data_IF_959349202143
#
_entry.id   IF_959349202143
#
_cell.length_a   1.000
_cell.length_b   1.000
_cell.length_c   1.000
_cell.angle_alpha   90.00
_cell.angle_beta   90.00
_cell.angle_gamma   90.00
#
_symmetry.space_group_name_H-M   'P 1'
#
loop_
_entity.id
_entity.type
_entity.pdbx_description
1 polymer ?
#
# COMPACT_ATOMS: atom_id res chain seq x y z
N UNK A 1 -11.53 -0.97 -7.72
CA UNK A 1 -10.51 -2.48 -6.84
C UNK A 1 -11.04 -3.67 -7.66
N UNK A 2 -9.90 -4.41 -8.18
CA UNK A 2 -9.94 -5.76 -8.21
C UNK A 2 -10.04 -6.62 -7.72
N UNK A 3 -11.25 -7.36 -6.92
CA UNK A 3 -11.54 -8.44 -6.39
C UNK A 3 -11.16 -9.76 -6.87
N UNK A 4 -10.91 -10.18 -7.89
CA UNK A 4 -10.22 -11.06 -8.64
C UNK A 4 -10.08 -10.89 -10.07
N UNK A 5 -9.50 -11.94 -10.94
CA UNK A 5 -8.88 -12.05 -12.50
C UNK A 5 -9.98 -11.21 -13.05
N UNK A 6 -11.51 -11.55 -12.40
CA UNK A 6 -12.56 -11.43 -13.62
C UNK A 6 -13.55 -9.83 -13.46
N UNK A 7 -13.49 -9.36 -11.97
CA UNK A 7 -14.41 -8.66 -11.47
C UNK A 7 -13.14 -7.21 -11.30
N UNK A 8 -14.02 -5.90 -11.17
CA UNK A 8 -13.61 -4.97 -10.93
C UNK A 8 -14.61 -3.78 -10.50
N UNK A 9 -14.38 -3.76 -9.16
CA UNK A 9 -15.77 -2.49 -8.48
C UNK A 9 -15.01 -1.65 -8.52
N UNK A 10 -15.91 -0.20 -9.05
CA UNK A 10 -15.29 1.30 -8.73
C UNK A 10 -16.22 1.38 -7.41
N UNK A 11 -15.25 1.77 -6.51
CA UNK A 11 -15.70 2.25 -5.00
C UNK A 11 -15.16 3.89 -4.60
N UNK A 12 -15.91 4.86 -4.60
CA UNK A 12 -15.82 5.78 -4.30
C UNK A 12 -14.67 6.49 -3.32
N UNK A 13 -14.05 7.24 -3.38
CA UNK A 13 -13.04 7.66 -2.58
C UNK A 13 -12.23 6.74 -2.15
N UNK A 14 -12.25 5.55 -2.40
CA UNK A 14 -10.90 4.71 -2.25
C UNK A 14 -9.68 4.78 -2.41
N UNK A 15 -9.05 6.33 -3.12
CA UNK A 15 -7.76 6.48 -3.88
C UNK A 15 -7.56 7.77 -2.35
N UNK A 16 -8.66 8.18 -2.05
CA UNK A 16 -8.14 8.82 -0.79
C UNK A 16 -8.20 8.50 0.24
N UNK A 17 -8.61 7.36 0.87
CA UNK A 17 -8.68 6.69 1.91
C UNK A 17 -7.36 6.04 1.79
N UNK A 18 -6.82 5.59 0.48
CA UNK A 18 -5.47 4.29 0.22
C UNK A 18 -4.54 5.23 0.44
N UNK A 19 -4.62 6.85 0.07
CA UNK A 19 -3.47 7.71 0.44
C UNK A 19 -3.24 8.18 1.99
N UNK A 20 -4.51 8.33 2.48
CA UNK A 20 -4.36 8.54 3.88
C UNK A 20 -3.62 7.49 4.54
N UNK A 21 -3.80 6.14 4.17
CA UNK A 21 -3.63 5.11 4.99
C UNK A 21 -2.21 4.68 5.28
N UNK A 22 -2.03 4.62 3.95
CA UNK A 22 -0.58 4.77 3.18
C UNK A 22 0.38 5.51 3.78
N UNK A 23 0.24 7.07 3.76
CA UNK A 23 1.01 7.79 4.46
C UNK A 23 0.74 7.69 6.16
N UNK A 24 -0.14 7.19 6.60
CA UNK A 24 0.36 6.79 8.22
C UNK A 24 1.07 5.84 8.73
N UNK A 25 0.80 5.10 7.78
CA UNK A 25 1.86 3.61 7.87
C UNK A 25 3.24 4.04 7.81
N UNK A 26 3.64 4.72 6.56
CA UNK A 26 5.17 4.70 5.94
C UNK A 26 5.63 5.93 7.16
N UNK A 27 5.30 6.78 7.50
CA UNK A 27 5.27 7.98 8.87
C UNK A 27 5.49 6.92 10.32
N UNK A 28 4.78 6.22 10.68
CA UNK A 28 5.00 5.42 11.18
C UNK A 28 6.03 3.90 11.33
N UNK A 29 6.71 3.63 10.20
CA UNK A 29 7.59 2.69 9.85
C UNK A 29 9.19 3.70 10.29
N UNK A 30 8.76 5.14 9.75
CA UNK A 30 9.88 5.68 9.73
C UNK A 30 10.27 5.43 11.34
N UNK A 31 9.37 6.10 12.33
CA UNK A 31 9.37 6.45 13.54
C UNK A 31 10.02 4.94 14.04
N UNK A 32 10.20 4.33 13.60
CA UNK A 32 10.85 2.79 13.93
C UNK A 32 12.33 2.58 13.35
N UNK A 33 12.66 3.35 13.01
CA UNK A 33 13.57 3.73 11.71
C UNK A 33 14.14 2.45 10.60
N UNK A 34 13.23 2.21 10.02
CA UNK A 34 12.74 1.47 8.87
C UNK A 34 12.38 2.31 7.38
N UNK A 35 13.70 2.24 6.58
CA UNK A 35 13.78 2.63 5.12
C UNK A 35 12.56 2.53 4.38
N UNK A 36 12.10 3.79 3.92
CA UNK A 36 10.82 3.63 3.00
C UNK A 36 11.11 4.61 1.55
N UNK A 37 10.19 4.23 0.82
CA UNK A 37 10.28 5.20 -0.38
C UNK A 37 9.51 6.72 -0.06
N UNK A 38 8.46 7.22 0.81
CA UNK A 38 7.53 7.79 0.66
C UNK A 38 8.62 9.18 1.22
N UNK A 39 8.06 10.74 0.62
CA UNK A 39 8.98 11.69 0.69
C UNK A 39 7.97 12.30 1.70
N UNK A 40 6.73 12.53 0.93
CA UNK A 40 5.69 13.30 1.76
C UNK A 40 4.31 13.19 1.09
N UNK A 41 2.94 13.34 1.44
CA UNK A 41 1.98 13.83 1.25
C UNK A 41 1.79 14.78 0.63
N UNK A 42 1.32 15.12 -0.88
CA UNK A 42 1.28 16.44 -1.45
C UNK A 42 -0.82 16.96 -1.64
N UNK A 43 -1.49 15.53 -1.44
CA UNK A 43 -3.02 16.33 -1.96
C UNK A 43 -3.85 14.93 -1.04
N UNK A 44 -5.20 14.97 -1.19
CA UNK A 44 -5.97 14.09 -0.84
C UNK A 44 -6.03 12.79 -1.94
N UNK A 45 -5.32 12.70 -2.92
CA UNK A 45 -5.13 11.56 -3.88
C UNK A 45 -3.41 11.02 -3.75
N UNK A 46 -2.67 12.15 -3.90
CA UNK A 46 -1.05 12.10 -4.54
C UNK A 46 -0.03 11.98 -3.27
N UNK A 47 0.84 11.24 -3.60
CA UNK A 47 2.40 11.54 -2.95
C UNK A 47 3.44 11.38 -3.59
N UNK A 48 4.36 12.35 -3.15
CA UNK A 48 5.85 12.80 -3.52
C UNK A 48 6.45 11.24 -3.08
N UNK A 49 7.12 10.33 -4.14
CA UNK A 49 8.07 8.84 -3.35
C UNK A 49 9.36 9.15 -4.30
N UNK A 50 10.27 8.18 -3.46
CA UNK A 50 10.97 8.34 -4.54
C UNK A 50 11.17 7.24 -5.59
N UNK A 51 11.61 7.18 -6.65
CA UNK A 51 11.77 6.63 -7.67
C UNK A 51 12.80 5.51 -7.82
N UNK A 52 12.49 4.38 -8.12
CA UNK A 52 12.73 3.23 -7.30
C UNK A 52 13.04 2.25 -8.46
N UNK A 53 13.72 1.05 -8.77
CA UNK A 53 13.98 -0.05 -9.64
C UNK A 53 12.66 -1.34 -8.84
N UNK A 54 11.57 -1.31 -9.29
CA UNK A 54 10.92 -2.41 -8.47
C UNK A 54 11.35 -3.75 -8.31
N UNK A 55 11.55 -4.58 -7.57
CA UNK A 55 12.28 -5.99 -7.61
C UNK A 55 10.26 -6.40 -8.06
N UNK A 56 10.25 -7.60 -8.86
CA UNK A 56 9.15 -8.40 -9.43
C UNK A 56 9.34 -9.41 -8.65
N UNK A 57 9.20 -8.88 -7.17
CA UNK A 57 8.23 -10.15 -5.65
C UNK A 57 7.33 -9.55 -5.18
N UNK A 58 6.34 -10.30 -4.66
CA UNK A 58 5.30 -9.84 -3.60
C UNK A 58 5.76 -10.32 -2.45
N UNK A 59 5.83 -9.84 -1.22
CA UNK A 59 5.88 -10.71 0.04
C UNK A 59 4.81 -10.18 1.01
N UNK A 60 4.68 -11.47 1.07
CA UNK A 60 3.62 -11.54 2.18
C UNK A 60 3.88 -12.38 3.45
N UNK A 61 3.34 -12.05 4.91
CA UNK A 61 3.74 -11.83 6.19
C UNK A 61 2.35 -12.81 6.41
N UNK A 62 2.27 -13.78 7.58
CA UNK A 62 1.01 -13.93 7.85
C UNK A 62 1.34 -14.52 9.10
N UNK A 63 0.62 -13.74 10.55
CA UNK A 63 1.02 -14.51 11.65
C UNK A 63 0.20 -15.67 12.35
N UNK A 64 -1.13 -15.86 11.49
CA UNK A 64 -2.26 -16.68 11.42
C UNK A 64 -3.21 -17.27 10.70
N UNK A 65 -2.77 -18.13 10.34
CA UNK A 65 -3.58 -19.51 8.96
C UNK A 65 -4.99 -18.93 9.11
N UNK A 66 -5.65 -18.50 8.22
CA UNK A 66 -7.01 -18.47 7.74
C UNK A 66 -7.38 -18.95 6.69
N UNK A 67 -7.61 -19.75 5.46
CA UNK A 67 -8.06 -20.23 4.39
C UNK A 67 -6.75 -20.06 3.09
N UNK A 68 -6.67 -20.06 2.39
CA UNK A 68 -5.76 -19.85 0.72
C UNK A 68 -4.87 -18.91 1.47
N UNK A 69 -4.22 -19.08 1.95
CA UNK A 69 -3.04 -17.39 1.74
C UNK A 69 -1.97 -17.47 0.77
N UNK A 70 -1.89 -16.50 0.20
CA UNK A 70 -0.60 -16.01 -1.18
C UNK A 70 -1.34 -16.85 -2.26
N UNK A 71 -2.29 -16.79 -3.05
CA UNK A 71 -2.89 -17.38 -4.68
C UNK A 71 -3.13 -15.69 -5.21
#
# INVERSE_FOLDING_TARGET
MRINAEKVIQVSDKGVLNNVISNYIFKRVSMVGINHHLIQKINMREQLIYALNIIPVKVCITIVIYNEVCV
#
